data_IF_759738341823
#
_entry.id   IF_759738341823
#
_cell.length_a   1.000
_cell.length_b   1.000
_cell.length_c   1.000
_cell.angle_alpha   90.00
_cell.angle_beta   90.00
_cell.angle_gamma   90.00
#
_symmetry.space_group_name_H-M   'P 1'
#
loop_
_entity.id
_entity.type
_entity.pdbx_description
1 polymer ?
#
# COMPACT_ATOMS: atom_id res chain seq x y z
N UNK A 1 -5.65 23.07 -13.47
CA UNK A 1 -6.59 22.61 -12.66
C UNK A 1 -6.29 20.47 -12.61
N UNK A 2 -5.52 19.68 -11.29
CA UNK A 2 -5.62 18.49 -11.87
C UNK A 2 -7.08 18.16 -11.37
N UNK A 3 -8.25 17.62 -11.91
CA UNK A 3 -9.52 16.89 -11.30
C UNK A 3 -9.14 16.21 -10.48
N UNK A 4 -9.72 16.13 -9.09
CA UNK A 4 -9.82 15.21 -8.75
C UNK A 4 -10.60 14.31 -8.59
N UNK A 5 -10.04 12.76 -9.05
CA UNK A 5 -11.27 12.11 -9.22
C UNK A 5 -12.96 11.82 -8.63
N UNK A 6 -13.88 11.89 -8.99
CA UNK A 6 -15.22 11.82 -8.27
C UNK A 6 -15.25 10.53 -7.70
N UNK A 7 -15.28 10.28 -6.25
CA UNK A 7 -15.51 9.49 -5.83
C UNK A 7 -16.65 8.30 -5.70
N UNK A 8 -16.41 7.27 -6.69
CA UNK A 8 -16.94 6.27 -6.81
C UNK A 8 -17.50 5.64 -5.47
N UNK A 9 -18.54 4.99 -5.30
CA UNK A 9 -18.76 4.33 -4.17
C UNK A 9 -18.37 2.85 -3.73
N UNK A 10 -17.80 2.52 -5.12
CA UNK A 10 -17.16 1.24 -5.17
C UNK A 10 -15.39 0.74 -4.81
N UNK A 11 -14.83 1.74 -4.25
CA UNK A 11 -13.71 1.94 -3.49
C UNK A 11 -13.39 1.70 -2.07
N UNK A 12 -13.88 0.63 -1.57
CA UNK A 12 -13.59 0.28 -0.24
C UNK A 12 -12.35 0.82 0.60
N UNK A 13 -12.00 1.26 1.74
CA UNK A 13 -10.42 1.30 2.15
C UNK A 13 -10.13 -0.08 2.75
N UNK A 14 -8.76 -0.35 2.49
CA UNK A 14 -8.06 -1.23 2.34
C UNK A 14 -6.81 -0.86 3.21
N UNK A 15 -6.50 -1.45 4.63
CA UNK A 15 -4.78 -1.42 4.98
C UNK A 15 -4.39 -2.78 4.48
N UNK A 16 -3.38 -2.83 4.04
CA UNK A 16 -1.94 -3.63 3.74
C UNK A 16 -0.75 -4.10 4.15
N UNK A 17 0.23 -4.86 4.69
CA UNK A 17 0.70 -5.13 5.50
C UNK A 17 1.95 -5.94 4.54
N UNK A 18 3.37 -5.06 4.41
CA UNK A 18 4.09 -5.69 3.48
C UNK A 18 5.25 -5.98 4.09
N UNK A 19 6.14 -7.19 4.10
CA UNK A 19 7.21 -7.84 4.99
C UNK A 19 8.51 -7.11 4.01
N UNK A 20 8.86 -5.90 4.01
CA UNK A 20 9.94 -5.65 3.36
C UNK A 20 11.00 -5.63 3.93
N UNK A 21 12.41 -4.81 3.70
CA UNK A 21 13.66 -4.79 4.63
C UNK A 21 13.34 -3.52 5.02
N UNK A 22 13.97 -3.51 6.36
CA UNK A 22 13.81 -2.27 7.23
C UNK A 22 14.52 -1.19 6.83
N UNK A 23 15.37 -1.16 5.76
CA UNK A 23 15.68 0.15 4.82
C UNK A 23 14.36 0.73 3.97
N UNK A 24 13.53 -0.34 3.39
CA UNK A 24 12.41 -0.34 2.60
C UNK A 24 11.00 0.28 3.34
N UNK A 25 11.02 0.41 4.60
CA UNK A 25 10.19 0.65 5.20
C UNK A 25 9.93 2.20 5.96
N UNK A 26 9.71 2.85 4.86
CA UNK A 26 9.22 4.26 4.60
C UNK A 26 8.84 4.84 3.66
N UNK A 27 7.83 6.02 3.98
CA UNK A 27 6.56 6.71 3.06
C UNK A 27 6.74 6.91 1.82
N UNK A 28 7.92 7.10 1.73
CA UNK A 28 8.57 7.19 0.16
C UNK A 28 7.98 5.84 -0.67
N UNK A 29 8.92 4.86 0.31
CA UNK A 29 8.48 3.29 -1.05
C UNK A 29 6.74 2.75 -0.73
N UNK A 30 5.94 2.98 0.44
CA UNK A 30 4.77 2.89 0.51
C UNK A 30 4.17 4.50 -0.49
N UNK A 31 4.31 4.95 -0.60
CA UNK A 31 3.63 6.37 -1.61
C UNK A 31 3.87 5.33 -3.23
N UNK A 32 5.01 5.04 -3.19
CA UNK A 32 5.72 4.10 -4.39
C UNK A 32 4.86 3.12 -5.26
N UNK A 33 4.62 2.26 -4.17
CA UNK A 33 3.94 0.99 -3.95
C UNK A 33 2.37 1.55 -4.37
N UNK A 34 2.17 2.07 -3.62
CA UNK A 34 0.72 2.85 -3.66
C UNK A 34 0.20 3.65 -4.82
N UNK A 35 0.78 4.15 -5.97
CA UNK A 35 0.89 4.57 -6.78
C UNK A 35 0.57 3.60 -7.86
N UNK A 36 2.27 3.08 -7.59
CA UNK A 36 1.73 1.86 -8.56
C UNK A 36 0.40 0.57 -8.73
N UNK A 37 0.09 0.55 -7.64
CA UNK A 37 -0.87 -0.18 -7.67
C UNK A 37 -2.54 0.07 -7.43
N UNK A 38 -2.44 1.54 -6.76
CA UNK A 38 -4.01 1.59 -6.66
C UNK A 38 -4.15 3.33 -6.85
N UNK A 39 -3.16 4.11 -7.02
CA UNK A 39 -3.47 5.71 -7.37
C UNK A 39 -2.92 6.50 -6.23
N UNK A 40 -3.99 5.96 -5.14
CA UNK A 40 -4.12 7.14 -4.04
C UNK A 40 -3.78 5.99 -2.56
N UNK A 41 -2.85 6.67 -1.72
CA UNK A 41 -2.33 5.90 -0.36
C UNK A 41 -2.15 6.74 0.63
N UNK A 42 -3.14 6.66 1.99
CA UNK A 42 -2.92 7.25 2.60
C UNK A 42 -1.35 6.30 3.87
N UNK A 43 -0.38 6.93 4.12
CA UNK A 43 1.25 5.88 4.85
C UNK A 43 0.36 6.61 6.41
N UNK A 44 0.24 5.22 7.36
CA UNK A 44 -0.17 5.47 8.94
C UNK A 44 1.17 5.98 9.04
N UNK A 45 1.09 7.21 9.73
CA UNK A 45 2.31 8.32 10.14
C UNK A 45 2.34 7.58 11.94
N UNK A 46 1.27 6.92 12.49
CA UNK A 46 1.57 6.33 13.90
C UNK A 46 2.50 6.12 14.46
N UNK A 47 3.16 5.31 13.81
CA UNK A 47 4.81 4.48 13.57
C UNK A 47 5.30 5.22 12.99
N UNK A 48 6.10 6.83 13.11
CA UNK A 48 7.26 7.40 12.31
C UNK A 48 8.40 6.58 11.42
N UNK A 49 8.96 5.30 12.79
CA UNK A 49 9.98 5.09 12.90
C UNK A 49 10.39 3.51 12.29
N UNK A 50 9.00 3.11 12.03
CA UNK A 50 8.67 1.56 11.22
C UNK A 50 9.13 0.66 12.04
N UNK A 51 9.14 0.44 13.33
CA UNK A 51 9.82 -0.80 13.88
C UNK A 51 8.89 -1.71 14.20
N UNK A 52 7.46 -1.17 13.56
CA UNK A 52 6.87 -2.85 13.32
C UNK A 52 7.37 -3.23 12.29
N UNK A 53 7.44 -5.15 12.16
CA UNK A 53 7.41 -5.88 11.54
C UNK A 53 7.23 -5.87 9.82
N UNK A 54 6.44 -5.21 10.08
CA UNK A 54 5.77 -4.99 8.49
C UNK A 54 5.40 -3.29 8.19
N UNK A 55 5.47 -3.19 6.74
CA UNK A 55 4.66 -1.69 6.41
C UNK A 55 3.75 -1.98 6.34
N UNK A 56 2.45 -1.26 6.56
CA UNK A 56 1.47 -0.89 7.14
C UNK A 56 1.07 0.37 5.96
N UNK A 57 0.14 -0.11 5.22
CA UNK A 57 -0.37 1.25 4.20
C UNK A 57 -1.93 1.46 4.59
N UNK A 58 -2.23 2.40 3.92
CA UNK A 58 -4.15 2.11 3.70
C UNK A 58 -4.00 2.95 2.60
N UNK A 59 -4.99 2.35 1.48
CA UNK A 59 -5.05 2.33 0.06
C UNK A 59 -6.85 2.49 -0.02
N UNK A 60 -6.97 3.06 -1.17
CA UNK A 60 -8.40 3.09 -1.80
C UNK A 60 -8.03 1.84 -3.07
N UNK A 61 -8.95 0.82 -2.76
CA UNK A 61 -8.60 -0.36 -4.19
C UNK A 61 -10.11 -0.43 -4.73
N UNK A 62 -9.99 -0.37 -6.04
CA UNK A 62 -11.01 -1.03 -7.07
C UNK A 62 -11.22 -2.25 -6.77
N UNK A 63 -12.12 -2.68 -6.22
CA UNK A 63 -12.39 -3.94 -6.18
C UNK A 63 -13.23 -4.90 -7.21
N UNK A 64 -13.27 -4.05 -8.57
CA UNK A 64 -14.05 -4.44 -9.68
C UNK A 64 -13.10 -4.90 -10.26
N UNK A 65 -11.52 -4.85 -10.01
CA UNK A 65 -9.95 -5.50 -10.69
C UNK A 65 -10.19 -6.16 -9.44
N UNK A 66 -9.33 -7.39 -10.03
CA UNK A 66 -8.39 -8.60 -9.53
C UNK A 66 -7.40 -7.81 -8.53
N UNK A 67 -7.62 -8.06 -7.03
CA UNK A 67 -6.43 -7.55 -6.08
C UNK A 67 -4.95 -8.46 -6.42
N UNK A 68 -4.26 -7.65 -6.64
CA UNK A 68 -2.76 -7.85 -6.41
C UNK A 68 -2.14 -8.82 -5.48
N UNK A 69 -1.47 -9.82 -5.80
CA UNK A 69 -1.65 -10.92 -4.33
C UNK A 69 0.14 -10.46 -4.17
N UNK A 70 0.78 -9.75 -4.72
CA UNK A 70 2.08 -9.35 -4.44
C UNK A 70 2.90 -8.96 -5.52
N UNK A 71 4.36 -8.62 -5.15
CA UNK A 71 5.04 -8.06 -6.12
C UNK A 71 6.54 -8.54 -6.00
N UNK A 72 7.30 -8.41 -7.24
CA UNK A 72 8.84 -8.27 -6.83
C UNK A 72 9.25 -6.88 -6.39
N UNK A 73 9.92 -6.94 -5.46
CA UNK A 73 10.39 -5.64 -5.17
C UNK A 73 12.54 -5.46 -5.28
N UNK A 74 12.38 -4.22 -5.28
CA UNK A 74 14.24 -4.05 -5.46
C UNK A 74 14.67 -4.30 -4.02
N UNK A 75 15.58 -5.12 -3.20
CA UNK A 75 16.07 -5.18 -2.20
C UNK A 75 17.36 -4.66 -2.15
N UNK A 76 17.74 -3.87 -3.52
CA UNK A 76 19.22 -3.35 -3.43
C UNK A 76 20.45 -4.77 -3.70
N UNK A 77 21.85 -4.52 -4.36
CA UNK A 77 22.70 -5.07 -4.64
C UNK A 77 22.58 -6.05 -5.57
N UNK A 78 21.24 -6.09 -6.60
CA UNK A 78 20.80 -6.81 -7.87
C UNK A 78 20.28 -7.81 -7.29
N UNK A 79 19.90 -7.76 -6.13
CA UNK A 79 18.61 -8.65 -5.22
C UNK A 79 17.29 -8.12 -5.35
N UNK A 80 16.32 -8.88 -5.55
CA UNK A 80 14.98 -8.55 -5.60
C UNK A 80 14.33 -9.88 -4.60
N UNK A 81 13.28 -9.71 -4.10
CA UNK A 81 12.31 -10.60 -3.16
C UNK A 81 10.63 -10.52 -3.30
N UNK A 82 10.25 -10.93 -3.59
CA UNK A 82 8.87 -11.71 -3.88
C UNK A 82 8.02 -10.94 -2.56
N UNK A 83 7.28 -10.14 -2.24
CA UNK A 83 6.58 -9.43 -1.56
C UNK A 83 5.05 -9.62 -1.73
N UNK A 84 4.56 -10.94 -0.52
CA UNK A 84 2.93 -11.05 -0.79
C UNK A 84 2.09 -10.04 0.12
N UNK A 85 0.79 -9.41 -0.25
CA UNK A 85 0.44 -8.29 0.19
C UNK A 85 -0.81 -9.07 0.85
N UNK A 86 -0.96 -8.90 2.23
CA UNK A 86 -2.37 -8.81 2.98
C UNK A 86 -3.33 -8.12 3.50
N UNK A 87 -4.25 -8.41 2.76
CA UNK A 87 -5.42 -7.27 2.62
C UNK A 87 -6.24 -7.32 4.06
N UNK A 88 -6.46 -6.45 4.54
CA UNK A 88 -7.59 -6.32 5.96
C UNK A 88 -8.67 -5.17 5.28
N UNK A 89 -9.73 -5.13 4.93
CA UNK A 89 -11.23 -4.21 4.62
C UNK A 89 -11.26 -3.61 6.00
N UNK A 90 -10.63 -2.22 5.69
CA UNK A 90 -11.21 -1.44 7.26
C UNK A 90 -12.37 -0.48 7.23
N UNK A 91 -13.48 -1.29 7.41
CA UNK A 91 -14.58 -1.49 7.41
C UNK A 91 -15.31 -0.24 6.36
N UNK A 92 -16.97 -0.05 6.22
CA UNK A 92 -17.38 0.91 5.63
C UNK A 92 -17.00 1.99 6.90
N UNK A 93 -16.69 3.21 6.63
CA UNK A 93 -17.10 4.31 7.60
C UNK A 93 -18.55 4.94 7.01
N UNK A 94 -19.80 4.12 7.27
CA UNK A 94 -20.56 4.87 7.56
C UNK A 94 -21.16 6.52 8.23
#
# INVERSE_FOLDING_TARGET
MISHPKFRSNFPLFGFELDVPFSRRNMRFAKEIGESLWGFVEFDDSEPLGWEKFLSVKAMIDVEKSLRRGMKIDVGGNTTKYVEFKYERLGDFF
#
